data_IF_186909658157
#
_entry.id   IF_186909658157
#
_cell.length_a   1.000
_cell.length_b   1.000
_cell.length_c   1.000
_cell.angle_alpha   90.00
_cell.angle_beta   90.00
_cell.angle_gamma   90.00
#
_symmetry.space_group_name_H-M   'P 1'
#
loop_
_entity.id
_entity.type
_entity.pdbx_description
1 polymer ?
#
# COMPACT_ATOMS: atom_id res chain seq x y z
N UNK A 1 -20.98 20.25 11.44
CA UNK A 1 -20.34 19.50 10.27
C UNK A 1 -21.24 19.79 9.30
N UNK A 2 -20.06 20.95 8.24
CA UNK A 2 -20.70 21.02 7.08
C UNK A 2 -21.19 19.21 6.08
N UNK A 3 -22.06 19.54 5.24
CA UNK A 3 -22.08 18.65 4.14
C UNK A 3 -21.34 18.86 3.08
N UNK A 4 -19.80 18.01 3.25
CA UNK A 4 -19.06 18.08 1.78
C UNK A 4 -19.86 16.97 0.67
N UNK A 5 -20.66 17.61 0.34
CA UNK A 5 -21.31 17.45 -1.01
C UNK A 5 -21.09 17.70 -2.26
N UNK A 6 -19.63 18.09 -1.49
CA UNK A 6 -18.94 19.35 -3.24
C UNK A 6 -18.41 18.03 -3.88
N UNK A 7 -18.54 18.22 -5.33
CA UNK A 7 -18.53 17.24 -6.63
C UNK A 7 -16.42 17.27 -6.35
N UNK A 8 -15.71 16.16 -6.93
CA UNK A 8 -14.00 16.00 -6.43
C UNK A 8 -13.91 17.06 -7.94
N UNK A 9 -12.88 17.90 -7.29
CA UNK A 9 -12.59 18.88 -8.89
C UNK A 9 -11.37 18.19 -9.61
N UNK A 10 -11.35 17.79 -10.74
CA UNK A 10 -10.73 17.17 -11.86
C UNK A 10 -9.69 18.27 -11.99
N UNK A 11 -8.33 17.77 -11.64
CA UNK A 11 -7.19 19.10 -11.91
C UNK A 11 -6.53 19.12 -13.42
N UNK A 12 -6.18 17.32 -13.52
CA UNK A 12 -5.71 17.04 -14.61
C UNK A 12 -5.96 15.76 -15.12
N UNK A 13 -5.86 15.43 -16.47
CA UNK A 13 -6.09 14.25 -17.28
C UNK A 13 -5.17 13.57 -18.01
N UNK A 14 -4.38 12.84 -18.04
CA UNK A 14 -3.33 12.19 -18.69
C UNK A 14 -3.41 10.95 -19.17
N UNK A 15 -2.62 10.57 -20.44
CA UNK A 15 -3.00 9.81 -21.31
C UNK A 15 -1.48 8.76 -21.05
N UNK A 16 -1.80 7.66 -20.34
CA UNK A 16 -1.05 6.44 -20.14
C UNK A 16 -0.49 4.90 -21.25
N UNK A 17 -1.32 4.82 -21.83
CA UNK A 17 -1.01 4.31 -22.81
C UNK A 17 0.00 3.68 -23.21
N UNK A 18 0.74 4.15 -22.60
CA UNK A 18 2.40 3.67 -23.16
C UNK A 18 3.28 2.84 -21.91
N UNK A 19 2.07 3.02 -20.83
CA UNK A 19 3.00 2.01 -20.02
C UNK A 19 2.42 0.41 -20.32
N UNK A 20 1.04 0.13 -20.96
CA UNK A 20 0.43 -0.98 -21.35
C UNK A 20 -0.33 -1.44 -20.10
N UNK A 21 -1.35 -2.16 -20.24
CA UNK A 21 -2.66 -2.83 -19.09
C UNK A 21 -2.18 -3.00 -18.13
N UNK A 22 -2.96 -2.88 -16.88
CA UNK A 22 -2.75 -3.79 -15.98
C UNK A 22 -1.71 -3.44 -14.77
N UNK A 23 -1.15 -1.55 -15.06
CA UNK A 23 -0.22 -1.49 -14.33
C UNK A 23 -0.30 -0.96 -12.84
N UNK A 24 0.29 -1.23 -11.83
CA UNK A 24 0.01 -0.49 -10.30
C UNK A 24 1.06 0.45 -10.72
N UNK A 25 -0.09 1.72 -10.16
CA UNK A 25 0.93 3.15 -9.58
C UNK A 25 1.80 3.34 -8.52
N UNK A 26 3.45 3.97 -8.72
CA UNK A 26 3.97 4.14 -7.58
C UNK A 26 3.99 5.68 -7.90
N UNK A 27 4.07 6.46 -6.83
CA UNK A 27 4.53 7.46 -6.56
C UNK A 27 5.22 8.03 -5.97
N UNK A 28 6.38 9.32 -6.40
CA UNK A 28 7.55 9.77 -6.19
C UNK A 28 8.07 10.78 -6.60
N UNK A 29 8.74 12.13 -5.80
CA UNK A 29 9.64 13.46 -6.59
C UNK A 29 11.00 12.33 -7.15
N UNK A 30 10.92 12.07 -8.64
CA UNK A 30 11.76 11.26 -8.82
C UNK A 30 12.72 12.40 -9.36
N UNK A 31 12.56 13.55 -9.86
CA UNK A 31 13.79 14.81 -9.93
C UNK A 31 14.03 15.72 -9.45
N UNK A 32 13.53 15.59 -7.85
CA UNK A 32 13.69 16.56 -7.11
C UNK A 32 13.04 17.63 -7.06
N UNK A 33 12.04 18.21 -8.02
CA UNK A 33 11.80 19.29 -8.80
C UNK A 33 11.02 20.11 -7.67
N UNK A 34 9.90 19.01 -6.76
CA UNK A 34 8.76 19.57 -5.39
C UNK A 34 7.60 18.82 -6.22
N UNK A 35 7.68 18.40 -7.02
CA UNK A 35 6.66 17.51 -7.79
C UNK A 35 6.68 16.22 -8.02
N UNK A 36 5.86 15.14 -7.41
CA UNK A 36 5.57 13.91 -8.20
C UNK A 36 5.16 13.38 -9.17
N UNK A 37 6.43 12.09 -9.64
CA UNK A 37 6.39 11.67 -11.07
C UNK A 37 5.46 10.48 -10.30
N UNK A 38 4.52 9.71 -11.65
CA UNK A 38 3.91 8.64 -12.11
C UNK A 38 4.89 7.50 -12.62
N UNK A 39 5.03 6.47 -11.48
CA UNK A 39 5.14 5.13 -12.05
C UNK A 39 5.01 3.92 -12.26
N UNK A 40 4.51 3.64 -13.65
CA UNK A 40 3.40 2.22 -13.98
C UNK A 40 4.12 1.38 -14.11
N UNK A 41 4.14 0.30 -12.73
CA UNK A 41 4.69 -0.82 -12.94
C UNK A 41 3.64 -2.23 -13.62
N UNK A 42 4.34 -2.50 -14.71
CA UNK A 42 3.33 -3.98 -15.75
C UNK A 42 4.16 -4.89 -14.98
N UNK A 43 3.02 -5.80 -14.23
CA UNK A 43 3.68 -7.47 -14.10
C UNK A 43 4.22 -7.87 -15.91
N UNK A 44 4.63 -9.37 -15.46
CA UNK A 44 4.61 -10.59 -16.55
C UNK A 44 3.49 -11.13 -16.78
N UNK A 45 3.76 -12.06 -18.09
CA UNK A 45 2.17 -11.94 -18.37
C UNK A 45 1.67 -13.70 -17.85
N UNK A 46 2.05 -13.92 -16.52
CA UNK A 46 1.71 -14.74 -15.82
C UNK A 46 0.32 -14.93 -15.88
N UNK A 47 -0.75 -16.05 -16.22
CA UNK A 47 -2.32 -15.84 -15.88
C UNK A 47 -2.64 -16.21 -14.13
N UNK A 48 -1.75 -17.24 -14.05
CA UNK A 48 -1.84 -17.73 -12.84
C UNK A 48 -0.72 -17.46 -11.82
N UNK A 49 -0.85 -16.87 -10.70
CA UNK A 49 -0.18 -16.21 -9.60
C UNK A 49 -0.13 -17.05 -8.48
N UNK A 50 -1.06 -18.12 -7.94
CA UNK A 50 -1.23 -18.90 -6.57
C UNK A 50 0.02 -19.74 -6.25
N UNK A 51 0.71 -19.73 -6.77
CA UNK A 51 2.49 -20.43 -5.87
C UNK A 51 3.28 -19.33 -6.64
N UNK A 52 3.18 -18.85 -7.57
CA UNK A 52 4.41 -18.38 -7.93
C UNK A 52 4.07 -16.95 -8.63
N UNK A 53 4.30 -15.75 -7.76
CA UNK A 53 4.37 -14.54 -8.05
C UNK A 53 4.81 -13.76 -9.01
N UNK A 54 4.34 -12.44 -9.47
CA UNK A 54 4.97 -11.65 -10.78
C UNK A 54 6.14 -11.32 -10.62
N UNK A 55 6.82 -11.39 -11.20
CA UNK A 55 7.93 -10.44 -12.06
C UNK A 55 7.26 -8.76 -12.84
N UNK A 56 8.37 -8.20 -12.63
CA UNK A 56 7.86 -6.66 -13.38
C UNK A 56 8.58 -6.94 -14.66
N UNK A 57 7.52 -6.85 -15.98
CA UNK A 57 7.60 -6.81 -17.51
C UNK A 57 8.06 -5.56 -17.98
N UNK A 58 7.41 -4.61 -17.40
CA UNK A 58 7.94 -3.31 -17.67
C UNK A 58 8.05 -1.87 -16.68
N UNK A 59 8.80 -0.63 -16.63
CA UNK A 59 8.41 0.55 -15.90
C UNK A 59 8.21 1.62 -16.82
N UNK A 60 7.08 2.07 -16.45
CA UNK A 60 7.23 3.45 -17.58
C UNK A 60 6.54 4.54 -16.57
N UNK A 61 7.70 5.86 -16.54
CA UNK A 61 7.32 7.16 -15.67
C UNK A 61 7.01 8.01 -16.68
N UNK A 62 5.92 8.94 -16.09
CA UNK A 62 5.20 9.87 -16.06
C UNK A 62 4.88 11.16 -15.46
N UNK A 63 5.61 12.59 -15.37
CA UNK A 63 5.40 13.62 -15.18
C UNK A 63 4.08 13.88 -14.98
N UNK A 64 3.15 14.69 -14.07
CA UNK A 64 1.98 15.10 -13.86
C UNK A 64 1.59 15.86 -15.34
N UNK A 65 1.94 16.39 -16.15
CA UNK A 65 1.60 16.92 -17.56
C UNK A 65 1.22 15.73 -18.99
N UNK A 66 1.56 14.24 -18.34
CA UNK A 66 1.40 13.25 -19.01
C UNK A 66 2.91 13.14 -19.68
N UNK A 67 3.71 13.90 -20.34
CA UNK A 67 4.79 13.08 -20.92
C UNK A 67 6.03 12.07 -19.93
N UNK A 68 5.78 11.18 -20.99
CA UNK A 68 6.81 10.29 -20.57
C UNK A 68 8.18 10.26 -20.49
N UNK A 69 8.87 10.06 -19.54
CA UNK A 69 10.17 10.25 -18.60
C UNK A 69 11.28 9.15 -19.29
N UNK A 70 10.81 8.07 -18.61
CA UNK A 70 11.60 6.74 -19.26
C UNK A 70 10.80 5.70 -18.93
N UNK A 71 10.92 4.83 -20.02
CA UNK A 71 11.15 3.34 -19.70
C UNK A 71 11.52 2.27 -19.82
N UNK A 72 12.05 1.60 -18.79
CA UNK A 72 12.46 0.47 -18.68
C UNK A 72 11.46 -1.25 -18.80
N UNK A 73 12.23 -2.33 -19.66
CA UNK A 73 11.58 -3.02 -20.12
C UNK A 73 10.41 -2.99 -21.63
N UNK A 74 9.44 -3.82 -21.62
CA UNK A 74 8.61 -3.51 -22.85
C UNK A 74 7.71 -3.90 -22.55
N UNK A 75 6.44 -3.21 -22.25
CA UNK A 75 4.93 -3.27 -21.88
C UNK A 75 4.47 -4.28 -22.67
N UNK A 76 3.45 -5.47 -22.45
CA UNK A 76 2.92 -7.05 -22.72
C UNK A 76 1.26 -6.47 -22.66
N UNK A 77 0.63 -6.62 -23.96
CA UNK A 77 -0.83 -6.17 -23.95
C UNK A 77 -1.63 -7.40 -23.02
N UNK A 78 -0.55 -8.75 -22.88
CA UNK A 78 -0.71 -9.79 -22.42
C UNK A 78 -0.91 -9.90 -20.66
N UNK A 79 -0.04 -8.49 -20.17
CA UNK A 79 0.25 -8.97 -18.77
C UNK A 79 -0.46 -9.31 -17.99
N UNK A 80 -0.61 -10.28 -16.57
CA UNK A 80 -1.18 -10.68 -16.01
C UNK A 80 -2.11 -9.88 -15.07
N UNK A 81 -2.80 -10.10 -14.15
CA UNK A 81 -4.06 -9.60 -13.20
C UNK A 81 -3.67 -9.23 -12.10
N UNK A 82 -4.09 -8.64 -11.48
CA UNK A 82 -3.82 -8.24 -9.52
C UNK A 82 -3.91 -9.59 -8.90
N UNK A 83 -3.46 -10.87 -8.89
CA UNK A 83 -3.63 -11.68 -8.30
C UNK A 83 -2.65 -11.71 -7.32
N UNK A 84 -1.24 -11.37 -7.33
CA UNK A 84 -0.33 -11.20 -6.51
C UNK A 84 0.41 -9.54 -6.49
N UNK A 85 1.40 -9.68 -5.79
CA UNK A 85 1.61 -8.05 -5.32
C UNK A 85 2.61 -7.89 -6.52
N UNK A 86 3.27 -6.98 -7.28
CA UNK A 86 4.23 -6.51 -7.89
C UNK A 86 5.87 -5.87 -7.45
N UNK A 87 7.03 -6.52 -7.11
CA UNK A 87 7.87 -6.51 -7.02
C UNK A 87 8.87 -4.62 -7.46
N UNK A 88 8.18 -3.79 -6.73
CA UNK A 88 8.65 -2.92 -6.85
C UNK A 88 8.30 -1.96 -6.24
N UNK A 89 9.43 -0.44 -6.06
CA UNK A 89 9.18 0.35 -5.15
C UNK A 89 9.64 1.54 -5.05
N UNK A 90 9.86 2.51 -4.46
CA UNK A 90 10.56 3.80 -4.84
C UNK A 90 10.94 4.52 -3.33
N UNK A 91 12.25 4.69 -3.29
CA UNK A 91 12.90 4.81 -2.18
C UNK A 91 13.96 5.02 -2.42
N UNK A 92 14.38 6.20 -1.36
CA UNK A 92 15.88 6.22 -1.09
C UNK A 92 16.81 5.39 -0.23
N UNK A 93 17.41 4.64 -1.39
CA UNK A 93 18.01 3.49 -0.96
C UNK A 93 19.38 3.79 -0.28
N UNK A 94 20.07 4.59 -0.81
CA UNK A 94 21.48 4.88 -0.43
C UNK A 94 21.98 6.16 0.08
N UNK A 95 20.72 6.42 0.69
CA UNK A 95 21.04 7.74 1.80
C UNK A 95 21.39 9.32 1.05
N UNK A 96 21.62 8.83 -0.21
CA UNK A 96 21.91 10.34 -0.87
C UNK A 96 20.84 11.30 -0.93
N UNK A 97 19.16 11.66 -0.82
CA UNK A 97 18.56 12.71 -0.81
C UNK A 97 17.38 12.40 -2.10
N UNK A 98 18.11 11.39 -2.91
CA UNK A 98 17.35 10.64 -4.25
C UNK A 98 16.48 10.17 -4.51
N UNK A 99 15.38 9.66 -5.26
CA UNK A 99 14.67 8.16 -5.14
C UNK A 99 15.03 6.96 -6.13
N UNK A 100 15.28 6.32 -5.61
CA UNK A 100 15.34 5.14 -6.45
C UNK A 100 14.47 4.56 -6.79
N UNK A 101 14.42 3.72 -7.86
CA UNK A 101 13.45 2.75 -8.68
C UNK A 101 13.61 1.08 -8.23
N UNK A 102 13.26 0.35 -7.16
CA UNK A 102 13.70 -0.82 -6.89
C UNK A 102 12.40 -2.10 -7.64
N UNK A 103 13.09 -3.00 -8.18
CA UNK A 103 12.23 -3.80 -9.05
C UNK A 103 12.89 -5.53 -9.03
N UNK A 104 11.90 -6.35 -9.25
CA UNK A 104 12.26 -7.45 -9.84
C UNK A 104 11.81 -7.29 -11.35
N UNK A 105 13.12 -7.84 -12.22
CA UNK A 105 13.05 -8.10 -14.02
C UNK A 105 13.85 -9.14 -14.03
N UNK A 106 13.07 -10.12 -14.93
CA UNK A 106 14.41 -11.21 -15.85
C UNK A 106 15.22 -11.76 -14.96
N UNK A 107 14.51 -11.92 -13.76
CA UNK A 107 14.97 -12.78 -12.51
C UNK A 107 16.21 -12.30 -11.62
N UNK A 108 16.51 -10.96 -11.49
CA UNK A 108 17.29 -9.99 -11.24
C UNK A 108 16.23 -9.13 -10.04
N UNK A 109 17.24 -8.45 -9.14
CA UNK A 109 16.57 -7.04 -8.68
C UNK A 109 17.51 -6.26 -8.68
N UNK A 110 16.78 -4.98 -9.61
CA UNK A 110 17.13 -3.80 -9.72
C UNK A 110 17.02 -2.74 -9.07
N UNK A 111 18.38 -1.78 -9.11
CA UNK A 111 18.19 -0.70 -8.41
C UNK A 111 18.54 0.11 -9.72
N UNK A 112 17.31 1.41 -9.77
CA UNK A 112 17.33 1.85 -10.90
C UNK A 112 17.30 3.48 -10.60
N UNK A 113 18.42 4.68 -10.77
CA UNK A 113 18.00 5.82 -10.69
C UNK A 113 16.46 6.27 -10.93
N UNK A 114 15.97 7.03 -9.92
CA UNK A 114 14.47 7.76 -10.15
C UNK A 114 14.27 8.70 -11.42
N UNK A 115 15.43 9.32 -11.54
CA UNK A 115 15.51 10.25 -12.50
C UNK A 115 15.43 9.62 -13.81
N UNK A 116 16.12 9.04 -14.20
CA UNK A 116 16.35 8.23 -15.58
C UNK A 116 16.02 7.15 -15.77
N UNK A 117 15.88 6.08 -15.03
CA UNK A 117 15.12 4.89 -14.85
C UNK A 117 16.72 3.92 -14.81
N UNK A 118 18.03 4.74 -15.51
CA UNK A 118 19.15 3.61 -15.82
C UNK A 118 19.48 2.82 -14.63
N UNK A 119 19.84 1.91 -14.41
CA UNK A 119 20.27 0.48 -13.62
C UNK A 119 21.64 1.32 -12.58
N UNK A 120 21.44 1.50 -11.66
CA UNK A 120 22.47 1.97 -10.77
C UNK A 120 23.41 0.42 -10.13
N UNK A 121 22.25 -0.91 -10.12
CA UNK A 121 22.63 -2.15 -9.89
C UNK A 121 22.02 -3.35 -10.43
N UNK A 122 22.19 -4.27 -10.53
CA UNK A 122 21.50 -5.91 -10.81
C UNK A 122 22.11 -6.74 -9.85
N UNK A 123 21.10 -7.25 -9.35
CA UNK A 123 21.66 -7.51 -7.99
C UNK A 123 21.05 -9.65 -8.17
N UNK A 124 21.09 -10.27 -7.83
CA UNK A 124 21.38 -11.60 -7.83
C UNK A 124 19.94 -11.60 -6.90
N UNK A 125 18.90 -13.01 -6.64
CA UNK A 125 17.65 -12.88 -5.85
C UNK A 125 18.08 -13.84 -5.09
N UNK A 126 17.88 -13.70 -3.31
CA UNK A 126 18.37 -15.40 -2.75
C UNK A 126 17.34 -16.13 -2.80
N UNK A 127 16.38 -16.58 -3.99
CA UNK A 127 15.38 -17.69 -4.01
C UNK A 127 15.00 -17.07 -5.74
N UNK A 128 14.89 -18.21 -6.21
CA UNK A 128 13.73 -17.87 -7.55
C UNK A 128 12.90 -17.67 -8.04
N UNK A 129 11.84 -17.96 -6.58
CA UNK A 129 10.67 -17.33 -6.74
C UNK A 129 10.59 -15.53 -5.54
N UNK A 130 11.75 -15.16 -4.88
CA UNK A 130 12.09 -14.17 -3.82
C UNK A 130 11.72 -12.82 -4.20
N UNK A 131 10.63 -12.54 -4.92
CA UNK A 131 10.25 -11.67 -5.80
C UNK A 131 7.90 -11.42 -5.41
N UNK A 132 7.81 -11.51 -4.72
CA UNK A 132 6.49 -11.92 -4.68
C UNK A 132 6.18 -10.10 -4.27
N UNK A 133 7.25 -9.55 -3.50
CA UNK A 133 6.66 -7.96 -3.13
C UNK A 133 8.73 -7.60 -2.54
N UNK A 134 8.86 -6.37 -2.33
CA UNK A 134 10.30 -5.98 -2.27
C UNK A 134 9.87 -5.05 -0.90
N UNK A 135 10.11 -4.65 0.27
CA UNK A 135 9.78 -3.79 1.16
C UNK A 135 11.58 -3.70 1.64
N UNK A 136 11.26 -2.34 1.65
CA UNK A 136 12.17 -1.29 2.05
C UNK A 136 12.37 -1.60 3.72
N UNK A 137 13.64 -1.47 4.09
CA UNK A 137 13.91 -1.49 5.54
C UNK A 137 14.94 -1.24 6.07
N UNK A 138 15.08 -0.08 6.98
CA UNK A 138 16.17 0.49 7.77
C UNK A 138 16.89 -0.70 9.08
N UNK A 139 16.78 -2.04 8.82
CA UNK A 139 17.61 -3.11 9.92
C UNK A 139 18.91 -2.42 10.55
N UNK A 140 19.71 -1.28 9.75
CA UNK A 140 20.86 -1.44 10.34
C UNK A 140 21.34 0.05 11.46
N UNK A 141 20.07 0.57 11.20
CA UNK A 141 19.62 1.79 11.85
C UNK A 141 20.58 3.22 11.33
N UNK A 142 20.41 3.44 10.21
CA UNK A 142 21.58 3.87 9.15
C UNK A 142 20.42 5.58 9.12
N UNK A 143 19.70 5.61 9.49
CA UNK A 143 18.09 6.70 9.55
C UNK A 143 17.49 6.40 7.40
N UNK A 144 17.93 5.44 6.95
CA UNK A 144 17.37 5.32 5.48
C UNK A 144 17.47 4.21 5.56
N UNK A 145 16.39 3.27 4.16
CA UNK A 145 16.10 2.08 3.78
C UNK A 145 17.16 1.62 3.15
N UNK A 146 18.27 1.47 3.43
CA UNK A 146 19.55 0.58 2.77
C UNK A 146 19.58 -1.04 3.40
N UNK A 147 18.29 -2.38 3.59
CA UNK A 147 17.91 -2.81 3.21
C UNK A 147 17.05 -3.45 2.76
N UNK A 148 16.56 -4.28 2.42
CA UNK A 148 14.92 -4.79 2.20
C UNK A 148 14.50 -6.28 2.22
N UNK A 149 13.43 -6.63 2.59
CA UNK A 149 13.35 -7.41 2.25
C UNK A 149 12.71 -8.24 1.15
N UNK A 150 12.77 -9.12 0.58
CA UNK A 150 12.37 -10.66 -0.53
C UNK A 150 11.76 -11.44 0.04
N UNK A 151 10.35 -11.56 -0.57
CA UNK A 151 9.72 -12.55 -0.19
C UNK A 151 9.25 -13.67 -1.57
N UNK A 152 9.17 -14.82 -0.71
CA UNK A 152 8.05 -15.67 -1.92
C UNK A 152 6.74 -15.60 -1.80
N UNK A 153 5.63 -16.61 -1.81
CA UNK A 153 4.53 -16.28 -2.09
C UNK A 153 3.88 -16.40 -0.32
N UNK A 154 4.45 -17.10 0.42
CA UNK A 154 3.53 -17.71 1.69
C UNK A 154 4.24 -18.65 3.00
N UNK A 155 6.17 -18.65 2.21
CA UNK A 155 6.65 -19.27 3.07
C UNK A 155 8.07 -18.78 3.63
N UNK A 156 8.52 -17.79 3.15
CA UNK A 156 10.02 -17.31 2.90
C UNK A 156 10.21 -15.71 2.80
N UNK A 157 11.07 -15.62 3.73
CA UNK A 157 11.41 -13.84 3.42
C UNK A 157 12.83 -13.80 3.92
N UNK A 158 13.63 -12.99 3.57
CA UNK A 158 15.10 -13.07 3.03
C UNK A 158 15.13 -11.13 3.28
N UNK A 159 16.37 -10.90 4.02
CA UNK A 159 16.47 -9.93 4.54
C UNK A 159 17.95 -9.85 3.41
N UNK A 160 18.21 -8.65 2.94
CA UNK A 160 19.55 -8.46 2.12
C UNK A 160 19.77 -6.93 2.26
N UNK A 161 21.25 -6.58 2.38
CA UNK A 161 21.93 -4.97 2.31
C UNK A 161 21.79 -4.89 0.83
N UNK A 162 22.53 -3.65 0.96
CA UNK A 162 22.63 -2.65 -0.20
C UNK A 162 23.08 -3.00 -2.19
N UNK A 163 24.08 -4.53 -1.20
CA UNK A 163 24.90 -5.45 -2.33
C UNK A 163 24.38 -6.37 -2.74
N UNK A 164 23.31 -6.63 -1.91
CA UNK A 164 22.20 -8.09 -2.27
C UNK A 164 22.58 -9.59 -0.97
N UNK A 165 23.67 -8.98 -0.49
CA UNK A 165 24.16 -10.33 0.73
C UNK A 165 23.18 -10.20 1.32
N UNK A 166 22.65 -11.53 1.63
CA UNK A 166 21.93 -12.47 2.64
C UNK A 166 21.79 -12.01 3.98
N UNK A 167 21.74 -11.16 5.01
CA UNK A 167 21.78 -10.96 6.10
C UNK A 167 21.56 -12.08 6.94
N UNK A 168 19.75 -12.59 6.60
CA UNK A 168 19.22 -13.64 7.54
C UNK A 168 17.92 -14.24 6.81
N UNK A 169 17.25 -15.34 7.05
CA UNK A 169 15.97 -15.86 6.59
C UNK A 169 15.51 -16.58 7.72
N UNK A 170 14.03 -15.97 7.10
CA UNK A 170 13.19 -16.63 7.99
C UNK A 170 12.05 -17.23 7.29
N UNK A 171 11.70 -18.52 7.75
CA UNK A 171 10.98 -19.94 7.39
C UNK A 171 9.57 -19.64 8.25
N UNK A 172 8.32 -19.32 7.13
CA UNK A 172 6.83 -19.24 8.30
C UNK A 172 6.36 -18.53 7.65
N UNK A 173 4.84 -17.85 7.74
CA UNK A 173 3.78 -17.93 7.22
C UNK A 173 4.22 -16.03 6.72
N UNK A 174 4.44 -15.35 6.04
CA UNK A 174 4.89 -13.79 5.99
C UNK A 174 4.02 -12.58 6.04
N UNK A 175 2.43 -13.92 5.30
CA UNK A 175 1.33 -13.15 5.25
C UNK A 175 1.33 -11.93 3.31
N UNK A 176 0.66 -11.47 3.37
CA UNK A 176 1.08 -10.72 1.85
C UNK A 176 1.92 -9.81 2.06
N UNK A 177 2.23 -8.90 2.83
CA UNK A 177 3.13 -7.80 2.94
C UNK A 177 3.61 -7.50 4.18
N UNK A 178 4.53 -8.40 5.07
CA UNK A 178 5.05 -8.08 6.17
C UNK A 178 5.52 -6.44 6.00
N UNK A 179 5.43 -5.65 7.45
CA UNK A 179 5.62 -4.54 8.06
C UNK A 179 6.57 -3.98 8.54
N UNK A 180 7.67 -2.87 8.47
CA UNK A 180 8.63 -2.87 8.99
C UNK A 180 8.80 -1.54 9.89
N UNK A 181 9.15 -1.30 11.04
CA UNK A 181 9.35 -0.46 11.71
C UNK A 181 10.41 -0.45 13.14
N UNK A 182 10.73 0.14 13.32
CA UNK A 182 11.32 0.58 14.94
C UNK A 182 10.32 0.53 15.72
N UNK A 183 9.99 -0.70 16.19
CA UNK A 183 9.37 -0.67 17.32
C UNK A 183 9.63 -0.64 19.11
N UNK A 184 10.84 -1.38 18.77
CA UNK A 184 11.84 -1.25 20.41
C UNK A 184 12.29 0.47 20.64
N UNK A 185 12.36 0.96 19.78
CA UNK A 185 13.49 2.12 20.18
C UNK A 185 14.67 2.47 19.76
N UNK A 186 15.67 1.58 19.27
CA UNK A 186 16.90 1.03 19.58
C UNK A 186 17.59 1.79 17.78
N UNK A 187 16.38 2.16 17.05
CA UNK A 187 16.80 3.32 15.88
C UNK A 187 16.66 2.00 14.28
N UNK A 188 16.43 0.86 14.61
CA UNK A 188 17.03 -0.41 13.68
C UNK A 188 15.06 -0.74 13.82
N UNK A 189 14.39 -1.02 12.38
CA UNK A 189 13.71 -2.38 12.21
C UNK A 189 13.31 -3.52 12.50
N UNK A 190 12.53 -3.43 13.29
CA UNK A 190 11.51 -4.73 13.85
C UNK A 190 10.56 -4.90 12.45
N UNK A 191 10.64 -6.36 12.43
CA UNK A 191 9.71 -7.08 11.10
C UNK A 191 8.92 -7.75 11.03
N UNK A 192 7.67 -7.10 11.40
CA UNK A 192 6.06 -7.87 11.48
C UNK A 192 5.70 -8.94 10.59
N UNK A 193 6.41 -9.83 10.06
CA UNK A 193 6.31 -10.86 9.06
C UNK A 193 4.78 -11.99 9.46
N UNK A 194 3.57 -11.81 8.52
CA UNK A 194 2.29 -11.83 9.16
C UNK A 194 2.03 -11.46 10.34
N UNK A 195 2.53 -12.90 11.27
CA UNK A 195 2.05 -13.36 12.61
C UNK A 195 3.20 -13.20 13.76
N UNK A 196 4.32 -13.33 12.75
CA UNK A 196 5.42 -13.51 13.89
C UNK A 196 6.56 -12.49 14.13
N UNK A 197 6.20 -11.56 14.89
CA UNK A 197 7.49 -10.53 14.68
C UNK A 197 9.08 -10.79 14.76
N UNK A 198 9.69 -10.48 14.30
CA UNK A 198 11.27 -10.73 14.07
C UNK A 198 12.01 -9.13 14.59
N UNK A 199 12.81 -9.74 15.08
CA UNK A 199 13.71 -8.85 15.42
C UNK A 199 15.14 -7.84 14.35
N UNK A 200 15.81 -6.98 14.18
CA UNK A 200 15.90 -6.52 12.77
C UNK A 200 17.52 -7.66 12.71
N UNK A 201 17.41 -8.42 13.27
CA UNK A 201 18.79 -9.75 13.25
C UNK A 201 17.83 -11.20 12.28
N UNK A 202 16.40 -10.51 12.43
CA UNK A 202 15.60 -11.98 12.03
C UNK A 202 15.27 -12.99 12.84
N UNK A 203 15.93 -12.90 14.19
CA UNK A 203 15.35 -13.37 15.17
C UNK A 203 13.71 -13.51 15.61
N UNK A 204 13.15 -14.31 16.03
CA UNK A 204 11.53 -13.95 15.98
C UNK A 204 11.60 -14.16 18.07
N UNK A 205 11.03 -12.71 17.75
CA UNK A 205 10.44 -12.11 19.01
C UNK A 205 9.56 -12.77 20.20
N UNK A 206 8.09 -12.87 19.02
CA UNK A 206 6.90 -13.27 19.35
C UNK A 206 6.19 -13.72 18.08
N UNK A 207 5.17 -14.22 18.20
CA UNK A 207 4.05 -14.65 17.41
C UNK A 207 2.60 -14.61 17.72
N UNK A 208 1.56 -14.19 17.14
CA UNK A 208 0.09 -14.38 17.56
C UNK A 208 -0.07 -15.48 17.48
N UNK A 209 -1.36 -15.80 18.66
CA UNK A 209 -1.07 -17.25 18.72
C UNK A 209 -3.47 -17.45 18.33
N UNK A 210 -3.41 -18.72 17.91
CA UNK A 210 -5.25 -18.61 17.26
C UNK A 210 -5.23 -18.34 15.85
N UNK A 211 -4.36 -18.20 14.99
CA UNK A 211 -4.50 -17.46 13.93
C UNK A 211 -4.12 -18.59 12.65
N UNK A 212 -4.92 -19.04 11.84
CA UNK A 212 -4.60 -20.40 11.12
C UNK A 212 -4.46 -20.04 9.72
N UNK A 213 -4.93 -18.98 9.16
CA UNK A 213 -4.89 -18.03 7.84
C UNK A 213 -3.73 -17.17 7.63
N UNK A 214 -3.14 -17.00 6.33
CA UNK A 214 -2.50 -15.86 6.24
C UNK A 214 -2.83 -14.28 7.03
N UNK A 215 -1.81 -13.62 7.26
CA UNK A 215 -2.35 -12.11 7.50
C UNK A 215 -2.11 -11.63 5.92
N UNK A 216 -3.33 -11.04 5.50
CA UNK A 216 -3.82 -10.07 4.87
C UNK A 216 -3.53 -8.78 4.84
N UNK A 217 -3.15 -7.51 5.98
CA UNK A 217 -3.15 -7.08 5.59
C UNK A 217 -2.33 -6.51 7.41
N UNK A 218 -1.41 -5.49 7.61
CA UNK A 218 -1.11 -5.45 9.14
C UNK A 218 -0.26 -3.98 8.65
N UNK A 219 -1.65 -3.01 10.24
CA UNK A 219 -1.01 -2.02 10.01
C UNK A 219 -0.03 -1.26 11.59
N UNK A 220 0.65 -0.50 12.08
CA UNK A 220 0.84 0.25 12.64
C UNK A 220 0.24 1.38 13.20
N UNK A 221 0.14 1.87 14.56
CA UNK A 221 -0.37 3.02 15.46
C UNK A 221 -0.34 3.41 17.07
N UNK A 222 -0.43 4.17 17.04
CA UNK A 222 -1.09 4.21 18.90
C UNK A 222 -2.14 4.36 18.75
N UNK A 223 -2.88 2.93 18.56
CA UNK A 223 -4.45 3.26 18.57
C UNK A 223 -5.56 3.91 19.65
N UNK A 224 -4.42 3.23 20.95
CA UNK A 224 -5.41 3.48 22.71
C UNK A 224 -4.62 4.96 22.72
N UNK A 225 -3.19 5.86 22.31
CA UNK A 225 -3.47 6.97 22.78
C UNK A 225 -2.85 7.03 23.96
N UNK A 226 -1.90 5.77 24.64
CA UNK A 226 -0.88 5.59 25.11
C UNK A 226 0.50 6.21 25.17
N UNK A 227 0.96 6.65 23.72
CA UNK A 227 2.21 7.06 23.45
C UNK A 227 2.87 5.65 23.03
N UNK A 228 2.71 4.62 22.91
CA UNK A 228 3.34 3.30 22.46
C UNK A 228 2.75 3.08 21.09
N UNK A 229 3.16 2.14 20.15
CA UNK A 229 2.95 1.67 19.16
C UNK A 229 1.88 0.60 19.24
N UNK A 230 0.71 -0.07 19.08
CA UNK A 230 0.27 -0.95 18.65
C UNK A 230 0.54 -1.54 17.02
N UNK A 231 0.34 -3.12 17.06
CA UNK A 231 0.12 -3.35 15.76
C UNK A 231 -1.46 -4.20 15.20
N UNK A 232 -2.21 -3.68 14.42
CA UNK A 232 -3.34 -4.46 14.19
C UNK A 232 -2.68 -5.22 12.92
N UNK A 233 -3.85 -6.57 12.76
CA UNK A 233 -3.39 -7.77 12.03
C UNK A 233 -4.64 -7.77 11.74
N UNK A 234 -5.25 -8.14 10.00
CA UNK A 234 -5.92 -8.74 9.22
C UNK A 234 -5.19 -10.04 9.05
N UNK A 235 -6.70 -10.71 8.83
CA UNK A 235 -6.58 -12.30 8.45
C UNK A 235 -7.61 -12.97 8.90
N UNK A 236 -7.89 -14.54 9.70
CA UNK A 236 -8.52 -14.77 9.99
C UNK A 236 -9.66 -14.06 10.47
N UNK A 237 -8.95 -13.02 11.63
CA UNK A 237 -9.96 -11.99 12.47
C UNK A 237 -9.05 -10.83 12.36
N UNK A 238 -9.39 -9.93 12.94
CA UNK A 238 -8.65 -8.42 13.29
C UNK A 238 -8.36 -8.31 14.68
N UNK A 239 -7.15 -8.50 14.89
CA UNK A 239 -6.48 -8.30 16.36
C UNK A 239 -5.64 -7.26 16.04
N UNK A 240 -5.40 -6.97 17.45
CA UNK A 240 -4.52 -5.94 18.14
C UNK A 240 -3.57 -5.91 18.70
N UNK A 241 -2.55 -6.39 18.92
CA UNK A 241 -1.28 -6.40 20.05
C UNK A 241 -0.41 -5.17 19.79
N UNK A 242 0.12 -5.55 21.39
CA UNK A 242 1.52 -4.15 21.43
C UNK A 242 2.49 -4.58 21.16
N UNK A 243 3.02 -4.06 21.23
CA UNK A 243 4.81 -4.19 20.43
C UNK A 243 5.37 -5.44 21.52
N UNK A 244 4.96 -6.07 22.24
CA UNK A 244 5.66 -6.85 23.52
C UNK A 244 4.57 -8.24 23.04
N UNK A 245 4.00 -8.04 21.90
CA UNK A 245 2.86 -9.67 22.07
C UNK A 245 1.98 -9.70 22.27
N UNK A 246 1.46 -8.85 23.08
CA UNK A 246 0.53 -9.32 24.42
C UNK A 246 -1.10 -8.77 23.29
N UNK A 247 -1.78 -9.41 23.13
CA UNK A 247 -3.04 -9.52 22.36
C UNK A 247 -3.99 -8.58 23.68
N UNK A 248 -4.48 -7.30 23.02
CA UNK A 248 -5.33 -6.32 23.81
C UNK A 248 -6.70 -6.71 23.41
N UNK A 249 -6.98 -6.90 22.64
CA UNK A 249 -8.30 -7.56 21.57
C UNK A 249 -8.28 -8.08 20.48
N UNK A 250 -9.28 -8.93 20.32
CA UNK A 250 -9.84 -9.63 18.85
C UNK A 250 -11.08 -8.81 18.57
N UNK A 251 -11.21 -8.98 17.28
CA UNK A 251 -12.77 -9.03 16.66
C UNK A 251 -12.90 -9.89 15.76
N UNK A 252 -13.76 -10.83 15.97
CA UNK A 252 -14.11 -12.00 15.18
C UNK A 252 -15.64 -11.98 14.40
N UNK A 253 -16.37 -10.58 13.93
CA UNK A 253 -17.15 -10.49 13.70
C UNK A 253 -17.07 -10.21 12.24
N UNK A 254 -15.88 -10.14 11.55
CA UNK A 254 -15.88 -10.19 10.19
C UNK A 254 -15.67 -11.78 9.81
N UNK A 255 -16.23 -12.24 8.37
CA UNK A 255 -15.88 -13.50 7.84
C UNK A 255 -14.51 -13.50 7.39
N UNK A 256 -14.12 -12.52 7.00
CA UNK A 256 -13.14 -12.91 6.33
C UNK A 256 -12.24 -10.79 6.23
N UNK A 257 -12.18 -10.29 6.90
CA UNK A 257 -11.14 -9.34 7.24
C UNK A 257 -9.97 -9.04 6.24
N UNK A 258 -10.17 -8.02 5.79
CA UNK A 258 -9.53 -7.32 4.76
C UNK A 258 -8.87 -6.24 4.27
N UNK A 259 -7.88 -5.55 4.17
CA UNK A 259 -7.40 -4.11 3.56
C UNK A 259 -7.63 -2.99 4.77
N UNK A 260 -7.13 -3.70 5.87
CA UNK A 260 -7.77 -2.73 6.93
C UNK A 260 -7.08 -1.32 6.72
N UNK A 261 -6.88 -0.42 7.81
CA UNK A 261 -6.41 0.91 7.93
C UNK A 261 -6.61 1.60 8.88
N UNK A 262 -5.94 2.06 9.75
CA UNK A 262 -5.87 2.54 11.18
C UNK A 262 -5.91 4.26 10.79
N UNK A 263 -7.32 4.84 11.53
CA UNK A 263 -6.94 6.48 10.92
C UNK A 263 -8.05 7.65 12.30
N UNK A 264 -7.46 8.65 12.52
CA UNK A 264 -8.93 9.70 13.04
C UNK A 264 -10.04 9.14 12.38
N UNK A 265 -10.54 8.52 11.83
CA UNK A 265 -11.97 8.70 11.14
C UNK A 265 -13.18 9.39 12.09
N UNK A 266 -13.16 8.72 13.42
CA UNK A 266 -14.23 9.17 14.82
C UNK A 266 -13.49 10.53 15.02
N UNK A 267 -13.44 11.56 14.61
CA UNK A 267 -12.80 12.59 15.82
C UNK A 267 -13.04 13.14 17.31
N UNK A 268 -14.07 12.38 17.35
CA UNK A 268 -15.39 12.75 18.40
C UNK A 268 -14.91 11.81 19.64
N UNK A 269 -14.45 10.16 19.13
CA UNK A 269 -14.07 9.23 19.75
C UNK A 269 -12.44 9.18 20.44
N UNK A 270 -12.23 8.84 21.31
CA UNK A 270 -10.93 8.60 21.92
C UNK A 270 -10.05 7.48 20.95
N UNK A 271 -8.90 7.71 20.95
CA UNK A 271 -8.15 6.85 19.79
C UNK A 271 -8.36 7.07 18.59
N UNK A 272 -7.60 6.37 18.41
CA UNK A 272 -7.64 5.97 16.44
C UNK A 272 -8.73 4.80 16.05
N UNK A 273 -9.31 4.65 15.15
CA UNK A 273 -10.05 3.82 14.60
C UNK A 273 -9.59 3.05 13.69
N UNK A 274 -10.31 1.82 13.18
CA UNK A 274 -9.65 0.35 12.98
C UNK A 274 -10.83 0.10 11.20
N UNK A 275 -10.36 0.88 10.13
CA UNK A 275 -11.44 0.70 9.01
C UNK A 275 -10.94 -1.08 8.33
N UNK A 276 -11.72 -1.55 7.87
CA UNK A 276 -11.51 -2.52 7.29
C UNK A 276 -12.61 -2.91 5.69
N UNK A 277 -12.68 -3.80 5.14
CA UNK A 277 -13.25 -4.34 4.57
C UNK A 277 -13.21 -6.39 4.89
N UNK A 278 -14.33 -6.31 4.98
CA UNK A 278 -14.67 -8.06 5.62
C UNK A 278 -15.80 -8.70 3.63
N UNK A 279 -14.84 -9.22 3.62
CA UNK A 279 -15.61 -10.37 2.78
C UNK A 279 -16.62 -11.56 3.13
N UNK A 280 -17.80 -10.49 3.09
CA UNK A 280 -18.99 -11.51 3.32
C UNK A 280 -19.90 -12.65 2.62
N UNK A 281 -19.57 -12.62 1.37
CA UNK A 281 -19.82 -13.79 0.40
C UNK A 281 -19.08 -14.36 -0.55
N UNK A 282 -17.99 -15.11 -0.44
CA UNK A 282 -16.95 -16.09 -0.93
C UNK A 282 -17.66 -16.39 -2.37
N UNK A 283 -17.21 -15.87 -3.17
CA UNK A 283 -17.10 -16.00 -5.09
C UNK A 283 -16.58 -17.32 -5.56
N UNK A 284 -15.30 -17.74 -4.74
CA UNK A 284 -14.62 -18.73 -4.78
C UNK A 284 -14.89 -19.98 -4.05
N UNK A 285 -16.47 -19.57 -3.32
CA UNK A 285 -17.00 -21.14 -2.88
C UNK A 285 -16.96 -22.21 -3.20
N UNK A 286 -17.66 -22.35 -4.34
CA UNK A 286 -18.03 -23.82 -5.48
C UNK A 286 -19.67 -23.36 -5.57
N UNK A 287 -20.01 -22.63 -4.83
CA UNK A 287 -21.59 -22.31 -4.61
C UNK A 287 -22.27 -21.57 -5.74
N UNK A 288 -21.13 -21.22 -6.37
CA UNK A 288 -21.53 -19.95 -7.78
C UNK A 288 -22.21 -18.57 -7.17
N UNK A 289 -21.94 -18.10 -6.36
CA UNK A 289 -22.68 -17.23 -5.72
C UNK A 289 -22.09 -15.60 -6.33
N UNK A 290 -22.78 -14.80 -6.53
CA UNK A 290 -21.93 -13.37 -6.93
C UNK A 290 -21.16 -12.79 -5.39
N UNK A 291 -19.77 -13.02 -5.88
CA UNK A 291 -19.21 -12.15 -4.34
C UNK A 291 -19.67 -10.76 -3.72
N UNK A 292 -19.05 -10.79 -2.24
CA UNK A 292 -19.65 -10.06 -2.32
C UNK A 292 -19.09 -9.23 -0.82
N UNK A 293 -18.42 -8.15 -0.49
CA UNK A 293 -17.50 -7.19 0.44
C UNK A 293 -18.19 -6.51 1.25
N UNK A 294 -18.13 -5.51 2.44
CA UNK A 294 -18.56 -4.45 3.06
C UNK A 294 -17.56 -3.94 3.68
N UNK A 295 -17.51 -2.32 3.58
CA UNK A 295 -17.07 -2.11 4.62
C UNK A 295 -17.01 -1.52 6.40
N UNK A 296 -15.99 -1.80 6.95
CA UNK A 296 -16.54 -1.43 8.51
C UNK A 296 -15.70 -0.94 9.36
N UNK A 297 -15.93 -0.29 10.20
CA UNK A 297 -15.44 0.22 11.27
C UNK A 297 -15.33 -0.17 12.76
N UNK A 298 -14.38 -0.22 13.25
CA UNK A 298 -13.96 -0.43 14.93
C UNK A 298 -13.27 0.78 15.63
N UNK A 299 -13.52 0.80 17.27
CA UNK A 299 -12.98 1.43 17.91
C UNK A 299 -11.67 1.26 18.13
N UNK A 300 -11.38 2.29 18.86
CA UNK A 300 -9.57 1.71 19.84
C UNK A 300 -9.86 0.36 20.47
N UNK A 301 -10.79 0.33 20.98
CA UNK A 301 -10.93 -0.96 22.07
C UNK A 301 -11.91 -2.01 21.08
N UNK A 302 -11.50 -2.19 19.90
CA UNK A 302 -12.34 -3.60 18.90
C UNK A 302 -13.89 -3.36 19.18
N UNK A 303 -15.11 -2.51 19.14
CA UNK A 303 -16.32 -2.45 19.23
C UNK A 303 -15.86 -2.13 17.78
N UNK A 304 -17.27 -2.87 17.17
CA UNK A 304 -17.91 -2.42 16.24
C UNK A 304 -19.09 -0.98 15.95
N UNK A 305 -18.30 0.05 15.49
CA UNK A 305 -19.27 1.07 15.48
C UNK A 305 -20.41 0.87 14.07
N UNK A 306 -19.49 0.34 13.23
CA UNK A 306 -20.88 -0.01 11.80
C UNK A 306 -20.27 -0.50 10.74
N UNK A 307 -21.59 -1.88 10.24
CA UNK A 307 -20.59 -2.40 8.87
C UNK A 307 -21.90 -1.98 8.05
N UNK A 308 -21.05 -1.49 6.89
CA UNK A 308 -21.96 -1.68 5.59
C UNK A 308 -23.01 -2.59 5.27
N UNK A 309 -24.18 -2.68 5.03
CA UNK A 309 -25.16 -3.09 4.50
C UNK A 309 -24.83 -3.62 3.03
N UNK A 310 -24.31 -3.89 2.46
CA UNK A 310 -23.92 -3.95 1.07
C UNK A 310 -24.95 -4.94 0.70
N UNK A 311 -25.46 -4.51 -0.48
CA UNK A 311 -26.55 -5.18 -1.23
C UNK A 311 -26.03 -5.70 -2.92
N UNK A 312 -25.31 -4.95 -3.29
CA UNK A 312 -24.87 -5.12 -4.52
C UNK A 312 -23.76 -6.26 -4.85
N UNK A 313 -23.46 -6.59 -5.82
CA UNK A 313 -22.09 -7.87 -6.12
C UNK A 313 -20.69 -6.30 -5.91
N UNK A 314 -19.78 -7.48 -5.54
CA UNK A 314 -18.27 -6.56 -5.49
C UNK A 314 -17.39 -7.54 -4.48
N UNK A 315 -16.38 -7.81 -4.76
CA UNK A 315 -15.67 -8.79 -4.18
C UNK A 315 -14.45 -8.34 -3.52
N UNK A 316 -13.94 -7.33 -4.88
CA UNK A 316 -12.24 -6.92 -4.52
C UNK A 316 -11.98 -5.44 -4.01
N UNK A 317 -13.32 -4.85 -3.41
CA UNK A 317 -12.93 -2.95 -2.93
C UNK A 317 -11.46 -3.18 -2.11
N UNK A 318 -10.53 -2.55 -2.67
CA UNK A 318 -9.62 -1.87 -2.20
C UNK A 318 -9.98 -0.92 -1.31
N UNK A 319 -9.70 -0.60 -0.21
CA UNK A 319 -9.67 0.63 1.19
C UNK A 319 -8.30 1.29 1.60
N UNK A 320 -8.06 2.31 1.44
CA UNK A 320 -6.96 2.92 1.90
C UNK A 320 -7.18 4.28 2.93
N UNK A 321 -6.76 4.48 3.90
CA UNK A 321 -6.67 5.54 4.95
C UNK A 321 -6.64 7.06 3.71
N UNK A 322 -7.40 7.85 3.71
CA UNK A 322 -6.94 9.20 2.96
C UNK A 322 -7.25 10.49 4.21
N UNK A 323 -5.98 11.09 4.62
CA UNK A 323 -5.85 12.32 5.30
C UNK A 323 -5.03 13.36 4.24
N UNK A 324 -5.82 14.48 4.77
CA UNK A 324 -6.10 15.83 4.51
C UNK A 324 -6.53 15.68 3.19
N UNK A 325 -7.54 15.80 2.70
CA UNK A 325 -8.64 15.69 1.79
C UNK A 325 -9.07 17.44 1.57
N UNK A 326 -9.22 17.74 2.77
CA UNK A 326 -9.18 19.26 3.05
C UNK A 326 -8.84 19.43 4.60
N UNK A 327 -8.37 20.83 4.58
CA UNK A 327 -8.08 21.38 5.65
C UNK A 327 -9.01 21.03 7.36
N UNK A 328 -8.21 20.54 8.30
CA UNK A 328 -9.07 19.94 9.65
C UNK A 328 -10.09 18.88 9.04
N UNK A 329 -9.88 18.27 8.27
CA UNK A 329 -10.93 17.64 7.85
C UNK A 329 -10.01 16.26 8.74
N UNK A 330 -11.10 15.31 9.64
CA UNK A 330 -10.53 13.75 9.72
C UNK A 330 -10.53 13.16 8.66
N UNK A 331 -9.36 11.43 8.83
CA UNK A 331 -9.68 10.52 7.48
C UNK A 331 -10.61 10.38 7.13
N UNK A 332 -10.20 9.99 5.34
CA UNK A 332 -11.79 9.27 5.16
C UNK A 332 -11.42 7.94 4.33
N UNK A 333 -12.03 6.75 4.39
CA UNK A 333 -11.46 5.76 3.81
C UNK A 333 -11.89 6.08 2.61
N UNK A 334 -10.71 6.12 1.76
CA UNK A 334 -11.20 5.70 0.02
C UNK A 334 -10.99 4.69 -0.14
N UNK A 335 -12.39 3.86 -0.65
CA UNK A 335 -12.89 3.10 -1.45
C UNK A 335 -13.02 2.57 -3.12
N UNK A 336 -12.07 1.93 -3.60
CA UNK A 336 -12.34 1.78 -4.78
C UNK A 336 -12.50 0.08 -5.61
N UNK A 337 -12.51 -0.17 -6.64
CA UNK A 337 -13.13 -1.45 -7.46
C UNK A 337 -13.81 -2.06 -6.13
N UNK A 338 -14.73 -0.87 -6.31
CA UNK A 338 -16.13 -1.85 -5.14
C UNK A 338 -16.57 -2.80 -5.79
N UNK A 339 -16.86 -2.77 -7.27
CA UNK A 339 -17.71 -3.54 -8.00
C UNK A 339 -19.24 -2.97 -8.11
N UNK A 340 -20.23 -3.88 -8.78
CA UNK A 340 -21.95 -3.71 -8.53
C UNK A 340 -21.79 -2.45 -9.02
N UNK A 341 -21.02 -2.17 -9.99
CA UNK A 341 -21.29 -0.51 -10.65
C UNK A 341 -21.22 0.79 -9.28
N UNK A 342 -20.72 0.62 -7.95
CA UNK A 342 -20.04 1.62 -7.06
C UNK A 342 -18.99 2.42 -7.51
N UNK A 343 -19.04 3.81 -7.74
CA UNK A 343 -18.27 4.04 -8.58
C UNK A 343 -16.56 4.36 -6.53
N UNK A 344 -15.61 4.38 -7.58
CA UNK A 344 -15.13 5.00 -5.97
C UNK A 344 -15.18 6.13 -5.44
N UNK A 345 -14.89 6.26 -3.84
CA UNK A 345 -15.36 7.07 -3.31
C UNK A 345 -14.84 7.34 -2.15
N UNK A 346 -14.97 8.19 -1.44
CA UNK A 346 -14.21 8.93 0.15
C UNK A 346 -16.07 8.76 0.44
N UNK A 347 -15.49 7.53 2.24
CA UNK A 347 -16.54 7.44 3.06
C UNK A 347 -16.00 7.87 4.42
N UNK A 348 -16.74 8.85 4.97
CA UNK A 348 -16.47 9.00 6.57
C UNK A 348 -16.22 7.94 7.45
N UNK A 349 -16.31 8.34 8.62
CA UNK A 349 -16.18 7.57 9.64
C UNK A 349 -17.69 7.17 10.55
N UNK A 350 -18.56 7.63 9.69
CA UNK A 350 -20.01 7.22 10.06
C UNK A 350 -20.58 6.55 8.91
N UNK A 351 -19.93 6.19 7.93
CA UNK A 351 -20.13 5.16 6.81
C UNK A 351 -21.13 5.48 5.85
N UNK A 352 -20.84 7.35 5.60
CA UNK A 352 -21.33 8.14 4.58
C UNK A 352 -20.16 8.27 3.87
N UNK A 353 -20.57 8.17 2.08
CA UNK A 353 -20.09 8.75 1.69
C UNK A 353 -20.19 10.13 1.33
N UNK A 354 -18.77 10.88 1.63
CA UNK A 354 -18.68 12.44 1.10
C UNK A 354 -18.47 12.56 -0.33
N UNK A 355 -17.68 11.89 -0.99
CA UNK A 355 -17.22 12.38 -2.09
C UNK A 355 -17.31 11.02 -2.90
N UNK A 356 -17.96 10.82 -4.46
CA UNK A 356 -17.93 10.12 -5.37
C UNK A 356 -17.12 10.42 -6.53
N UNK A 357 -16.37 9.65 -6.92
CA UNK A 357 -15.35 10.08 -8.21
C UNK A 357 -16.01 9.27 -9.26
N UNK A 358 -16.20 10.63 -10.73
CA UNK A 358 -16.59 10.08 -11.79
C UNK A 358 -15.74 8.91 -12.78
N UNK A 359 -14.87 8.29 -12.18
CA UNK A 359 -14.06 7.59 -12.80
C UNK A 359 -14.06 6.19 -12.08
N UNK A 360 -14.15 5.10 -12.74
CA UNK A 360 -14.01 3.77 -12.46
C UNK A 360 -12.21 3.00 -12.44
N UNK A 361 -11.66 2.37 -12.00
CA UNK A 361 -10.11 2.09 -12.17
C UNK A 361 -9.46 1.36 -10.16
N UNK A 362 -8.42 1.49 -10.20
CA UNK A 362 -7.39 1.81 -9.39
C UNK A 362 -7.23 3.28 -8.80
N UNK A 363 -7.08 3.43 -7.56
CA UNK A 363 -6.26 4.70 -7.02
C UNK A 363 -4.94 4.55 -6.34
N UNK A 364 -4.39 6.03 -6.52
CA UNK A 364 -3.24 6.20 -5.66
C UNK A 364 -3.23 7.64 -5.00
N UNK A 365 -2.86 8.21 -4.25
CA UNK A 365 -2.96 9.38 -3.30
C UNK A 365 -2.05 10.00 -3.07
N UNK A 366 -1.83 10.90 -3.01
CA UNK A 366 -0.51 11.90 -2.02
C UNK A 366 -0.85 13.30 -2.42
N UNK A 367 -0.08 13.78 -1.40
CA UNK A 367 0.21 15.71 -1.88
C UNK A 367 1.41 16.00 -3.19
N UNK A 368 0.71 15.54 -4.12
CA UNK A 368 1.74 15.40 -5.28
C UNK A 368 2.32 16.46 -5.80
N UNK A 369 2.24 18.27 -4.95
CA UNK A 369 2.95 19.02 -5.47
C UNK A 369 3.57 20.09 -4.06
N UNK A 370 2.99 19.31 -3.11
CA UNK A 370 3.51 20.06 -2.17
C UNK A 370 2.58 21.21 -1.56
N UNK A 371 0.97 20.83 -1.65
CA UNK A 371 0.22 21.98 -1.46
C UNK A 371 -0.36 22.10 -0.24
N UNK A 372 -0.11 20.62 0.50
CA UNK A 372 -0.68 21.16 2.10
C UNK A 372 -1.92 19.96 1.71
N UNK A 373 -2.25 19.04 0.52
CA UNK A 373 -3.36 18.66 0.55
C UNK A 373 -3.31 17.21 -0.02
N UNK A 374 -4.02 16.25 0.40
CA UNK A 374 -3.95 15.16 -0.62
C UNK A 374 -4.85 15.21 -1.77
N UNK A 375 -4.62 14.72 -2.94
CA UNK A 375 -5.05 14.12 -4.12
C UNK A 375 -4.88 13.16 -4.39
N UNK A 376 -6.38 12.53 -4.96
CA UNK A 376 -6.15 11.02 -5.57
C UNK A 376 -6.20 11.35 -6.87
N UNK A 377 -5.48 10.06 -7.32
CA UNK A 377 -5.18 9.60 -8.76
C UNK A 377 -5.47 8.69 -9.34
N UNK A 378 -7.40 8.58 -10.31
CA UNK A 378 -8.12 7.78 -10.00
C UNK A 378 -7.68 7.11 -11.59
N UNK A 379 -7.23 5.53 -12.00
CA UNK A 379 -6.47 5.28 -13.51
C UNK A 379 -6.91 3.62 -14.01
N UNK A 380 -7.00 3.82 -15.25
CA UNK A 380 -7.00 2.38 -15.75
C UNK A 380 -5.98 2.52 -16.77
N UNK A 381 -6.26 1.37 -17.76
CA UNK A 381 -5.02 0.80 -18.53
C UNK A 381 -4.63 2.41 -19.98
N UNK A 382 -5.41 3.05 -19.82
CA UNK A 382 -5.17 4.34 -20.88
C UNK A 382 -4.55 5.56 -20.68
N UNK A 383 -5.42 6.06 -19.04
CA UNK A 383 -5.83 7.24 -18.75
C UNK A 383 -6.10 7.55 -16.95
N UNK A 384 -4.69 8.83 -16.52
CA UNK A 384 -4.80 8.70 -15.34
C UNK A 384 -5.62 10.10 -15.01
N UNK A 385 -6.42 10.31 -14.13
CA UNK A 385 -7.04 11.44 -13.55
C UNK A 385 -6.75 12.04 -12.26
N UNK A 386 -6.31 13.14 -12.07
CA UNK A 386 -5.99 13.86 -10.89
C UNK A 386 -7.51 14.82 -10.23
N UNK A 387 -7.61 13.91 -9.15
CA UNK A 387 -8.89 14.79 -8.43
C UNK A 387 -8.40 15.07 -6.95
N UNK A 388 -8.59 16.73 -6.43
CA UNK A 388 -8.81 16.98 -5.56
C UNK A 388 -10.35 17.50 -5.17
N UNK A 389 -9.63 17.93 -3.93
CA UNK A 389 -11.36 18.60 -2.55
C UNK A 389 -11.16 20.13 -3.20
N UNK A 390 -10.46 20.89 -4.14
CA UNK A 390 -10.67 22.07 -4.66
C UNK A 390 -9.96 22.59 -5.89
N UNK A 391 -10.06 23.65 -6.15
CA UNK A 391 -9.13 23.89 -7.58
C UNK A 391 -7.69 24.07 -7.43
N UNK A 392 -6.71 23.50 -7.02
CA UNK A 392 -5.47 23.72 -6.98
C UNK A 392 -4.30 23.10 -7.82
N UNK A 393 -3.54 24.17 -8.11
CA UNK A 393 -2.27 24.04 -9.15
C UNK A 393 -1.21 22.98 -8.73
N UNK A 394 -1.30 21.96 -9.97
CA UNK A 394 -0.23 20.91 -9.40
C UNK A 394 1.17 21.03 -10.42
N UNK A 395 1.69 22.78 -9.56
CA UNK A 395 3.06 22.93 -10.32
C UNK A 395 3.61 23.27 -9.63
N UNK A 396 5.06 22.05 -9.95
CA UNK A 396 6.36 23.04 -8.79
C UNK A 396 6.34 23.94 -8.77
N UNK A 397 6.75 24.39 -7.13
CA UNK A 397 7.03 25.46 -6.64
C UNK A 397 8.09 25.69 -6.96
N UNK A 398 8.96 27.46 -7.63
CA UNK A 398 10.17 27.50 -7.78
C UNK A 398 11.25 27.62 -6.59
N UNK A 399 11.73 26.68 -6.72
CA UNK A 399 12.77 25.93 -5.34
C UNK A 399 12.50 25.52 -4.02
N UNK A 400 10.99 24.95 -4.59
CA UNK A 400 10.52 24.07 -3.58
C UNK A 400 11.44 22.85 -2.90
N UNK A 401 12.39 22.23 -4.06
CA UNK A 401 13.42 21.11 -3.34
C UNK A 401 12.59 19.70 -3.69
N UNK A 402 12.92 18.98 -3.44
CA UNK A 402 12.64 17.59 -3.02
C UNK A 402 11.23 17.13 -1.90
N UNK A 403 10.22 16.81 -2.86
CA UNK A 403 9.24 16.32 -1.78
C UNK A 403 9.95 14.70 -0.81
N UNK A 404 9.63 15.29 0.46
CA UNK A 404 9.65 13.64 1.03
C UNK A 404 9.00 12.22 0.56
N UNK A 405 9.27 11.09 0.27
CA UNK A 405 9.08 9.99 -0.09
C UNK A 405 8.36 9.38 1.39
N UNK A 406 6.77 9.60 1.65
CA UNK A 406 6.52 9.00 2.85
C UNK A 406 6.34 7.26 3.02
N UNK A 407 6.60 7.08 3.77
CA UNK A 407 6.21 5.43 4.13
C UNK A 407 5.66 4.78 3.46
N UNK A 408 4.41 5.49 3.55
CA UNK A 408 3.12 4.64 2.78
C UNK A 408 4.07 4.72 1.14
N UNK A 409 4.27 5.20 0.53
CA UNK A 409 4.39 5.48 -0.73
C UNK A 409 6.26 4.48 -0.81
N UNK A 410 6.72 4.32 -0.20
CA UNK A 410 8.05 3.74 -0.79
C UNK A 410 7.81 2.01 -0.14
N UNK A 411 6.31 1.78 0.52
CA UNK A 411 5.57 0.73 1.01
C UNK A 411 4.61 0.10 0.21
N UNK A 412 4.31 1.17 -0.76
CA UNK A 412 2.72 1.19 -1.64
C UNK A 412 2.85 -0.51 -1.94
N UNK A 413 1.45 -0.68 -1.90
CA UNK A 413 1.48 -2.57 -2.51
C UNK A 413 -0.25 -2.68 -2.83
N UNK A 414 -0.51 -4.15 -3.43
CA UNK A 414 -1.82 -4.21 -3.87
C UNK A 414 -2.65 -4.60 -2.50
N UNK A 415 -1.94 -4.97 -1.64
CA UNK A 415 -2.40 -5.43 -0.34
C UNK A 415 -2.45 -4.47 0.98
N UNK A 416 -3.24 -3.39 1.28
CA UNK A 416 -2.64 -1.56 1.74
C UNK A 416 -2.46 -2.30 3.41
N UNK A 417 -0.98 -2.21 3.32
CA UNK A 417 -0.81 -1.93 4.83
C UNK A 417 -0.20 -0.59 5.17
N UNK A 418 0.28 -0.39 6.73
CA UNK A 418 0.66 1.35 6.64
C UNK A 418 0.32 1.26 7.98
N UNK A 419 1.34 2.56 8.80
CA UNK A 419 1.64 3.68 9.75
C UNK A 419 1.27 4.70 9.76
N UNK A 420 0.53 5.24 11.30
CA UNK A 420 0.26 6.54 11.43
C UNK A 420 0.66 6.66 12.77
#
# INVERSE_FOLDING_TARGET
MRHVDAEPVRTAELDIRAAGPRCRMLLGDLDGDGRMEMVLAQPDNRQDVRYIPHQVQALTAFDLDGRLLWQVGRPDPGAGGPGSDYPAQIVDCDGDGRLEVLCVMDGRLLVLDGRSGRAKASLPLPAPHAHDCIIPADLSGRGYCGEWLLKDRYRNVWAADGSGRVLWHHEGNPGHYPWVRDLDGDGKDEVMAGYTLLDHDGRPLWTCEGLTEHADCIWVGDVNGDGEAEIAIGGSAVVLCDRHGRELWRYEGAVEPQHLAIGRFRPDLPGLQIAGVDRIVREDDGRGRPGRDALFLLDAAGRLLWKEERRTPGWLTIMEPLSGWAEDAPDFMLAYRRGGGLPPALCDGHGRTVCAFPLDGYAAHADLAGTGLTQVILYHDEAAAVFASRDVRLQARPGAGPLPQPKRLSHATLYPGGEV
#
